data_IF_313889087821
#
_entry.id   IF_313889087821
#
_cell.length_a   1.000
_cell.length_b   1.000
_cell.length_c   1.000
_cell.angle_alpha   90.00
_cell.angle_beta   90.00
_cell.angle_gamma   90.00
#
_symmetry.space_group_name_H-M   'P 1'
#
loop_
_entity.id
_entity.type
_entity.pdbx_description
1 polymer ?
#
# COMPACT_ATOMS: atom_id res chain seq x y z
N UNK A 1 -33.84 -1.22 -3.99
CA UNK A 1 -32.27 -2.06 -3.68
C UNK A 1 -31.77 -1.74 -4.94
N UNK A 2 -30.63 -1.41 -4.30
CA UNK A 2 -29.55 -0.90 -6.02
C UNK A 2 -29.46 -1.97 -6.86
N UNK A 3 -29.70 -1.59 -8.04
CA UNK A 3 -29.34 -2.23 -8.67
C UNK A 3 -28.29 -2.03 -9.65
N UNK A 4 -27.37 -2.85 -8.87
CA UNK A 4 -25.73 -2.30 -9.13
C UNK A 4 -25.14 -3.56 -9.63
N UNK A 5 -24.19 -3.70 -10.40
CA UNK A 5 -23.04 -4.32 -10.84
C UNK A 5 -22.63 -4.86 -9.59
N UNK A 6 -22.56 -6.05 -9.55
CA UNK A 6 -21.64 -6.70 -7.96
C UNK A 6 -20.11 -5.85 -7.95
N UNK A 7 -19.32 -5.39 -9.15
CA UNK A 7 -18.31 -4.84 -9.46
C UNK A 7 -18.41 -3.79 -8.28
N UNK A 8 -19.46 -2.56 -8.52
CA UNK A 8 -20.22 -1.19 -8.03
C UNK A 8 -19.98 -1.50 -6.16
N UNK A 9 -20.69 -3.11 -6.02
CA UNK A 9 -20.82 -2.88 -4.86
C UNK A 9 -19.69 -3.50 -4.04
N UNK A 10 -18.98 -4.03 -4.66
CA UNK A 10 -17.55 -3.99 -4.14
C UNK A 10 -16.14 -3.05 -3.68
N UNK A 11 -16.76 -2.06 -4.51
CA UNK A 11 -16.19 -0.92 -4.81
C UNK A 11 -16.58 -0.03 -3.74
N UNK A 12 -17.48 0.37 -3.59
CA UNK A 12 -18.85 1.18 -2.58
C UNK A 12 -18.72 0.52 -1.45
N UNK A 13 -18.79 -0.28 -0.79
CA UNK A 13 -18.59 -1.52 0.41
C UNK A 13 -16.78 -1.90 0.97
N UNK A 14 -16.16 -2.32 0.20
CA UNK A 14 -15.38 -2.68 0.83
C UNK A 14 -13.71 -1.84 0.12
N UNK A 15 -14.12 -0.05 -0.41
CA UNK A 15 -13.56 0.74 -0.57
C UNK A 15 -12.52 0.29 -1.85
N UNK A 16 -12.81 -0.53 -2.31
CA UNK A 16 -11.77 -1.16 -3.55
C UNK A 16 -11.71 -0.06 -4.45
N UNK A 17 -10.34 0.22 -5.38
CA UNK A 17 -10.79 0.76 -6.75
C UNK A 17 -10.90 -0.36 -7.62
N UNK A 18 -10.73 0.29 -8.55
CA UNK A 18 -11.89 -1.08 -10.36
C UNK A 18 -10.63 -1.76 -10.41
N UNK A 19 -9.58 -1.98 -10.59
CA UNK A 19 -8.63 -3.28 -10.80
C UNK A 19 -8.75 -4.14 -9.84
N UNK A 20 -8.63 -3.63 -8.61
CA UNK A 20 -8.60 -4.65 -7.51
C UNK A 20 -10.22 -5.24 -7.18
N UNK A 21 -11.16 -4.67 -6.82
CA UNK A 21 -12.75 -5.19 -7.34
C UNK A 21 -12.61 -6.13 -8.66
N UNK A 22 -12.15 -5.86 -9.47
CA UNK A 22 -12.12 -7.24 -10.56
C UNK A 22 -11.47 -7.99 -10.83
N UNK A 23 -9.95 -7.89 -9.96
CA UNK A 23 -9.63 -8.69 -9.50
C UNK A 23 -9.66 -10.17 -8.69
N UNK A 24 -10.80 -9.20 -7.06
CA UNK A 24 -11.36 -10.04 -6.46
C UNK A 24 -12.51 -10.99 -6.79
N UNK A 25 -13.42 -10.27 -7.87
CA UNK A 25 -13.91 -10.76 -8.20
C UNK A 25 -13.74 -12.04 -9.45
N UNK A 26 -12.81 -11.70 -10.53
CA UNK A 26 -12.46 -12.71 -11.32
C UNK A 26 -11.61 -13.55 -10.29
N UNK A 27 -10.44 -13.98 -9.39
CA UNK A 27 -10.64 -14.80 -8.63
C UNK A 27 -11.52 -15.55 -7.57
N UNK A 28 -12.74 -15.00 -7.15
CA UNK A 28 -13.79 -15.95 -7.01
C UNK A 28 -14.42 -16.62 -8.07
N UNK A 29 -14.25 -16.31 -8.89
CA UNK A 29 -14.78 -17.45 -10.22
C UNK A 29 -13.36 -18.18 -11.20
N UNK A 30 -12.29 -17.82 -10.35
CA UNK A 30 -10.74 -18.72 -11.29
C UNK A 30 -10.66 -18.02 -11.88
N UNK A 31 -10.91 -17.10 -12.65
CA UNK A 31 -10.50 -16.41 -13.62
C UNK A 31 -9.46 -15.32 -13.46
N UNK A 32 -8.40 -15.59 -14.42
CA UNK A 32 -7.37 -14.44 -14.53
C UNK A 32 -7.28 -13.35 -15.22
N UNK A 33 -7.21 -12.17 -14.39
CA UNK A 33 -7.44 -11.11 -14.78
C UNK A 33 -5.98 -10.28 -15.95
N UNK A 34 -6.31 -10.48 -17.66
CA UNK A 34 -5.23 -9.87 -17.68
C UNK A 34 -4.81 -8.34 -17.55
N UNK A 35 -3.18 -8.05 -17.12
CA UNK A 35 -3.25 -6.79 -16.96
C UNK A 35 -2.32 -6.45 -18.46
N UNK A 36 -2.35 -5.07 -18.48
CA UNK A 36 -1.39 -4.59 -19.87
C UNK A 36 0.08 -4.48 -19.05
N UNK A 37 0.98 -5.15 -19.95
CA UNK A 37 2.36 -5.30 -19.61
C UNK A 37 2.55 -6.68 -18.68
N UNK A 38 1.32 -7.56 -18.47
CA UNK A 38 1.51 -8.96 -17.83
C UNK A 38 3.08 -9.43 -18.52
N UNK A 39 2.63 -9.15 -19.73
CA UNK A 39 3.80 -10.65 -20.36
C UNK A 39 4.79 -9.76 -21.27
N UNK A 40 4.94 -8.17 -20.55
CA UNK A 40 6.22 -7.16 -20.65
C UNK A 40 7.28 -7.58 -19.72
N UNK A 41 8.28 -7.52 -19.68
CA UNK A 41 9.52 -8.70 -18.68
C UNK A 41 10.39 -6.82 -18.45
N UNK A 42 9.82 -6.06 -19.07
CA UNK A 42 9.90 -4.62 -17.84
C UNK A 42 9.26 -3.86 -17.28
N UNK A 43 7.93 -4.22 -18.13
CA UNK A 43 6.87 -4.11 -16.57
C UNK A 43 6.91 -4.55 -15.58
N UNK A 44 6.98 -6.01 -15.53
CA UNK A 44 7.21 -6.68 -14.50
C UNK A 44 8.37 -6.22 -13.69
N UNK A 45 9.65 -5.97 -14.24
CA UNK A 45 10.51 -5.90 -13.13
C UNK A 45 10.34 -4.30 -12.73
N UNK A 46 10.04 -3.22 -13.47
CA UNK A 46 9.47 -2.17 -12.67
C UNK A 46 8.59 -2.33 -11.73
N UNK A 47 7.47 -2.88 -11.52
CA UNK A 47 6.64 -3.39 -10.57
C UNK A 47 7.44 -4.42 -9.06
N UNK A 48 8.28 -4.87 -9.83
CA UNK A 48 8.93 -5.63 -8.61
C UNK A 48 9.80 -4.46 -8.22
N UNK A 49 10.51 -3.65 -8.75
CA UNK A 49 11.60 -2.58 -7.71
C UNK A 49 10.76 -1.71 -7.17
N UNK A 50 9.31 -1.33 -7.72
CA UNK A 50 8.26 -0.40 -6.67
C UNK A 50 8.13 -1.16 -5.58
N UNK A 51 7.44 -2.23 -5.42
CA UNK A 51 7.14 -2.90 -4.45
C UNK A 51 8.42 -3.17 -3.21
N UNK A 52 9.77 -3.61 -4.11
CA UNK A 52 10.98 -3.91 -3.43
C UNK A 52 11.21 -2.44 -2.20
N UNK A 53 10.85 -1.07 -2.93
CA UNK A 53 11.46 0.46 -2.74
C UNK A 53 10.15 0.45 -1.90
N UNK A 54 9.01 0.25 -2.05
CA UNK A 54 7.69 0.65 -0.64
C UNK A 54 8.24 -0.43 0.44
N UNK A 55 8.54 -1.42 0.51
CA UNK A 55 8.97 -2.57 1.72
C UNK A 55 10.22 -2.21 2.02
N UNK A 56 11.39 -0.98 1.71
CA UNK A 56 12.32 -0.76 2.08
C UNK A 56 11.86 0.64 2.72
N UNK A 57 11.29 1.41 2.53
CA UNK A 57 10.50 2.47 3.02
C UNK A 57 10.03 2.03 4.37
N UNK A 58 9.24 0.82 4.12
CA UNK A 58 7.97 0.42 5.46
C UNK A 58 9.39 0.08 5.81
N UNK A 59 10.45 -0.83 6.20
CA UNK A 59 11.43 -0.93 7.04
C UNK A 59 12.09 0.46 7.56
N UNK A 60 12.49 1.29 7.24
CA UNK A 60 13.25 2.14 7.29
C UNK A 60 12.33 3.04 8.18
N UNK A 61 10.97 2.81 7.83
CA UNK A 61 10.24 4.04 8.53
C UNK A 61 9.79 3.49 10.40
N UNK A 62 9.99 2.21 10.32
CA UNK A 62 9.90 1.24 11.55
C UNK A 62 10.93 1.14 12.35
N UNK A 63 12.16 0.64 11.75
CA UNK A 63 13.64 1.26 12.70
C UNK A 63 13.65 2.56 12.90
N UNK A 64 13.38 3.74 12.18
CA UNK A 64 13.68 5.64 12.86
C UNK A 64 12.75 5.60 13.72
N UNK A 65 11.26 4.98 13.73
CA UNK A 65 10.08 5.40 14.86
C UNK A 65 10.46 4.39 16.19
N UNK A 66 11.23 3.05 16.08
CA UNK A 66 11.47 2.58 17.07
C UNK A 66 13.03 3.34 17.39
N UNK A 67 13.93 3.94 16.73
CA UNK A 67 14.72 4.52 17.50
C UNK A 67 14.49 6.24 17.84
N UNK A 68 13.85 6.22 17.52
CA UNK A 68 13.38 7.70 18.25
C UNK A 68 12.49 7.56 19.61
N UNK A 69 12.24 6.41 19.76
CA UNK A 69 11.88 6.11 20.62
C UNK A 69 12.89 5.82 22.21
N UNK A 70 14.39 5.33 21.53
CA UNK A 70 15.55 4.75 22.71
C UNK A 70 16.16 6.18 22.88
N UNK A 71 17.26 6.21 23.74
CA UNK A 71 18.19 6.88 24.12
C UNK A 71 18.80 7.66 23.61
N UNK A 72 19.24 7.22 22.18
CA UNK A 72 19.97 8.23 21.29
C UNK A 72 18.64 8.89 20.40
N UNK A 73 17.30 9.05 20.70
CA UNK A 73 16.60 9.62 20.12
C UNK A 73 16.45 11.03 20.90
N UNK A 74 17.21 10.80 21.73
CA UNK A 74 16.14 12.02 23.07
C UNK A 74 16.60 13.56 22.37
N UNK A 75 17.56 13.64 21.25
CA UNK A 75 17.65 14.80 20.98
C UNK A 75 16.72 15.22 19.74
N UNK A 76 16.39 14.22 18.95
CA UNK A 76 15.36 14.25 18.02
C UNK A 76 13.48 14.52 19.03
N UNK A 77 13.40 13.90 19.91
CA UNK A 77 12.10 14.27 20.58
C UNK A 77 12.28 15.82 21.17
N UNK A 78 13.13 15.93 21.55
CA UNK A 78 13.21 17.27 22.21
C UNK A 78 12.94 18.29 21.26
N UNK A 79 13.75 18.67 19.84
CA UNK A 79 13.67 19.29 19.04
C UNK A 79 12.00 18.84 18.53
N UNK A 80 11.21 18.04 18.32
CA UNK A 80 9.96 17.73 18.09
C UNK A 80 8.87 18.78 19.12
N UNK A 81 9.02 18.30 19.92
CA UNK A 81 8.76 18.80 21.31
C UNK A 81 8.45 20.57 20.85
N UNK A 82 10.02 21.08 21.23
CA UNK A 82 10.08 22.43 20.44
C UNK A 82 9.56 23.15 19.23
N UNK A 83 8.89 22.37 18.38
CA UNK A 83 8.03 22.76 17.51
C UNK A 83 6.35 22.35 17.68
N UNK A 84 6.22 21.96 18.80
CA UNK A 84 4.70 21.65 19.40
C UNK A 84 4.59 20.01 18.82
N UNK A 85 5.07 19.75 18.03
CA UNK A 85 5.06 18.29 17.65
C UNK A 85 4.53 17.06 18.88
N UNK A 86 3.81 16.30 18.98
CA UNK A 86 3.48 15.16 19.87
C UNK A 86 5.07 13.92 19.26
N UNK A 87 5.67 13.33 19.53
CA UNK A 87 6.40 12.27 19.14
C UNK A 87 5.86 11.16 18.84
#
# INVERSE_FOLDING_TARGET
GAHGNALRFLMEYDKLPFPEAVEQLAGRLGLDVPREGADDPRAQQREKKRKEGVNLLEVAASFYRERLKMQEGQSAQRYLQGRGLSP
#
